data_IF_366867427265
#
_entry.id   IF_366867427265
#
_cell.length_a   1.000
_cell.length_b   1.000
_cell.length_c   1.000
_cell.angle_alpha   90.00
_cell.angle_beta   90.00
_cell.angle_gamma   90.00
#
_symmetry.space_group_name_H-M   'P 1'
#
loop_
_entity.id
_entity.type
_entity.pdbx_description
1 polymer ?
#
# COMPACT_ATOMS: atom_id res chain seq x y z
N UNK A 1 -5.94 -16.54 5.51
CA UNK A 1 -5.21 -15.88 3.96
C UNK A 1 -3.76 -16.16 4.00
N UNK A 2 -3.41 -16.44 2.79
CA UNK A 2 -2.28 -16.94 2.89
C UNK A 2 -1.54 -15.69 2.50
N UNK A 3 0.02 -15.47 3.79
CA UNK A 3 0.75 -13.87 3.33
C UNK A 3 1.49 -14.02 2.47
N UNK A 4 1.54 -13.27 1.47
CA UNK A 4 2.38 -13.40 0.47
C UNK A 4 3.56 -12.71 0.56
N UNK A 5 5.21 -13.38 0.92
CA UNK A 5 6.29 -13.07 1.50
C UNK A 5 6.88 -12.87 0.02
N UNK A 6 7.17 -11.97 -0.19
CA UNK A 6 8.62 -11.42 -1.28
C UNK A 6 10.21 -12.12 -0.72
N UNK A 7 10.48 -13.20 -1.53
CA UNK A 7 11.43 -13.54 -1.90
C UNK A 7 12.89 -12.92 -1.33
N UNK A 8 13.66 -12.74 -0.85
CA UNK A 8 14.94 -12.56 -0.80
C UNK A 8 15.84 -12.27 -2.04
N UNK A 9 15.65 -13.43 -2.79
CA UNK A 9 16.43 -13.16 -4.16
C UNK A 9 15.92 -11.94 -4.78
N UNK A 10 14.47 -11.69 -4.52
CA UNK A 10 13.67 -10.35 -5.27
C UNK A 10 14.16 -9.19 -5.05
N UNK A 11 14.56 -8.62 -4.16
CA UNK A 11 15.01 -7.78 -3.08
C UNK A 11 16.18 -7.14 -4.04
N UNK A 12 17.18 -7.70 -4.18
CA UNK A 12 18.34 -7.58 -5.21
C UNK A 12 18.01 -6.79 -6.43
N UNK A 13 17.02 -7.65 -7.26
CA UNK A 13 16.27 -7.49 -8.38
C UNK A 13 15.73 -5.98 -8.01
N UNK A 14 15.04 -5.51 -7.14
CA UNK A 14 14.60 -4.47 -6.44
C UNK A 14 15.28 -3.47 -6.53
N UNK A 15 15.81 -3.58 -6.17
CA UNK A 15 16.97 -1.99 -5.13
C UNK A 15 17.52 -1.73 -6.38
N UNK A 16 17.95 -2.41 -7.74
CA UNK A 16 18.52 -1.71 -8.69
C UNK A 16 17.83 -1.31 -9.85
N UNK A 17 16.40 -1.26 -9.57
CA UNK A 17 15.36 -0.96 -10.72
C UNK A 17 14.79 0.81 -9.87
N UNK A 18 14.53 1.62 -11.02
CA UNK A 18 13.79 2.91 -10.28
C UNK A 18 12.50 2.82 -10.68
N UNK A 19 11.64 1.70 -11.27
CA UNK A 19 10.95 1.39 -11.68
C UNK A 19 10.46 0.19 -12.16
N UNK A 20 9.29 -0.62 -11.55
CA UNK A 20 9.17 -1.95 -12.09
C UNK A 20 8.22 -1.92 -13.45
N UNK A 21 8.88 -2.44 -14.32
CA UNK A 21 8.03 -2.54 -15.84
C UNK A 21 7.23 -3.44 -16.30
N UNK A 22 6.49 -3.98 -15.02
CA UNK A 22 5.19 -5.14 -14.77
C UNK A 22 3.82 -4.41 -15.33
N UNK A 23 3.23 -4.58 -16.54
CA UNK A 23 2.16 -4.17 -16.50
C UNK A 23 0.66 -4.53 -15.53
N UNK A 24 1.14 -4.70 -14.34
CA UNK A 24 0.23 -4.74 -13.12
C UNK A 24 -0.46 -3.43 -12.69
N UNK A 25 -1.67 -3.53 -12.88
CA UNK A 25 -2.25 -2.56 -12.80
C UNK A 25 -3.32 -2.50 -11.59
N UNK A 26 -3.16 -3.93 -11.35
CA UNK A 26 -4.50 -3.99 -10.23
C UNK A 26 -3.26 -5.14 -8.99
N UNK A 27 -3.63 -4.37 -7.63
CA UNK A 27 -3.26 -5.48 -6.65
C UNK A 27 -4.10 -5.22 -5.62
N UNK A 28 -5.01 -6.84 -4.89
CA UNK A 28 -5.53 -7.16 -3.86
C UNK A 28 -5.12 -7.63 -2.82
N UNK A 29 -5.41 -7.38 -1.66
CA UNK A 29 -5.25 -8.00 -0.82
C UNK A 29 -3.28 -7.89 -0.18
N UNK A 30 -2.86 -6.88 -0.49
CA UNK A 30 -1.66 -6.79 -0.10
C UNK A 30 -1.89 -5.71 1.59
N UNK A 31 -1.41 -6.59 1.92
CA UNK A 31 -0.90 -6.83 3.25
C UNK A 31 0.47 -6.80 3.89
N UNK A 32 0.71 -5.35 4.86
CA UNK A 32 2.03 -4.56 4.82
C UNK A 32 2.32 -3.74 5.87
N UNK A 33 3.39 -3.63 6.67
CA UNK A 33 3.29 -3.13 7.90
C UNK A 33 4.78 -2.03 7.67
N UNK A 34 5.07 -1.33 8.64
CA UNK A 34 6.68 -0.67 8.77
C UNK A 34 7.71 -1.65 8.08
N UNK A 35 8.53 -0.82 7.42
CA UNK A 35 10.03 -1.28 7.05
C UNK A 35 9.74 -2.77 5.84
N UNK A 36 8.82 -3.15 5.55
CA UNK A 36 7.90 -4.30 4.71
C UNK A 36 8.65 -3.98 3.00
N UNK A 37 9.70 -5.05 2.40
CA UNK A 37 9.90 -5.01 0.77
C UNK A 37 8.68 -4.54 0.48
N UNK A 38 7.64 -4.97 0.47
CA UNK A 38 6.30 -4.60 -0.55
C UNK A 38 6.08 -3.22 -0.39
N UNK A 39 6.41 -2.03 0.45
CA UNK A 39 6.27 -0.74 0.10
C UNK A 39 7.44 -0.29 -0.96
N UNK A 40 8.65 -0.69 -0.95
CA UNK A 40 9.35 -0.59 -2.07
C UNK A 40 8.70 -0.66 -3.19
N UNK A 41 8.80 -2.32 -3.58
CA UNK A 41 7.72 -2.86 -4.94
C UNK A 41 6.57 -1.86 -5.21
N UNK A 42 5.76 -1.14 -4.21
CA UNK A 42 4.47 -0.84 -4.25
C UNK A 42 5.03 0.55 -4.59
N UNK A 43 5.69 1.41 -4.39
CA UNK A 43 6.48 2.68 -5.02
C UNK A 43 7.49 2.60 -6.53
N UNK A 44 7.43 1.38 -7.21
CA UNK A 44 7.93 0.98 -8.40
C UNK A 44 7.06 0.47 -9.31
N UNK A 45 6.07 0.14 -8.73
CA UNK A 45 4.60 0.05 -9.43
C UNK A 45 3.80 1.14 -9.92
N UNK A 46 4.09 1.88 -10.77
CA UNK A 46 4.04 3.38 -11.54
C UNK A 46 3.03 2.98 -12.77
N UNK A 47 2.38 1.79 -12.47
CA UNK A 47 1.33 1.69 -13.72
C UNK A 47 -0.11 1.05 -12.76
N UNK A 48 0.36 0.86 -11.70
CA UNK A 48 -1.08 0.72 -10.63
C UNK A 48 -2.04 2.14 -10.72
N UNK A 49 -3.49 1.14 -10.92
CA UNK A 49 -4.63 1.61 -10.90
C UNK A 49 -5.59 1.34 -9.61
N UNK A 50 -5.45 0.53 -9.63
CA UNK A 50 -6.16 -0.15 -8.32
C UNK A 50 -5.25 -1.02 -7.24
N UNK A 51 -5.13 -0.07 -5.92
CA UNK A 51 -4.70 -0.90 -4.77
C UNK A 51 -6.10 -1.27 -3.77
N UNK A 52 -5.48 -2.52 -3.25
CA UNK A 52 -6.24 -2.68 -1.75
C UNK A 52 -5.37 -3.15 -0.82
N UNK A 53 -5.24 -2.45 0.10
CA UNK A 53 -3.99 -2.67 1.42
C UNK A 53 -4.43 -2.53 2.73
N UNK A 54 -3.81 -3.53 3.31
CA UNK A 54 -4.02 -3.87 4.55
C UNK A 54 -2.60 -3.06 5.47
N UNK A 55 -2.85 -2.50 6.08
CA UNK A 55 -1.67 -2.01 6.80
C UNK A 55 -1.75 -2.39 8.40
N UNK A 56 -0.58 -2.92 8.37
CA UNK A 56 -0.40 -3.71 10.18
C UNK A 56 0.32 -2.71 10.77
N UNK A 57 1.19 -1.18 10.68
CA UNK A 57 1.77 -0.48 11.18
C UNK A 57 0.93 0.19 11.52
N UNK A 58 1.47 0.85 13.15
CA UNK A 58 1.16 1.91 13.98
C UNK A 58 0.72 3.48 13.30
N UNK A 59 1.51 4.04 12.55
CA UNK A 59 1.33 5.04 11.76
C UNK A 59 0.56 5.10 10.68
N UNK A 60 -0.28 5.97 10.77
CA UNK A 60 -1.45 5.96 9.01
C UNK A 60 -0.73 6.80 8.17
N UNK A 61 0.55 7.84 8.87
CA UNK A 61 0.65 8.64 7.97
C UNK A 61 1.75 8.02 6.96
N UNK A 62 2.77 6.76 7.63
CA UNK A 62 3.30 6.14 7.47
C UNK A 62 3.16 5.37 5.72
N UNK A 63 1.50 4.74 6.23
CA UNK A 63 1.13 3.82 5.15
C UNK A 63 0.93 4.88 4.02
N UNK A 64 0.23 5.89 4.01
CA UNK A 64 -0.02 6.82 2.68
C UNK A 64 0.81 7.52 1.90
N UNK A 65 2.38 7.27 2.81
CA UNK A 65 3.54 8.20 2.43
C UNK A 65 3.19 7.84 0.67
N UNK A 66 4.03 6.44 1.05
CA UNK A 66 4.37 5.55 -0.62
C UNK A 66 3.39 5.37 -1.43
N UNK A 67 1.91 5.89 -1.36
CA UNK A 67 0.84 5.59 -2.19
C UNK A 67 1.31 7.03 -2.78
N UNK A 68 1.16 7.96 -2.10
CA UNK A 68 1.27 8.97 -3.03
C UNK A 68 2.47 9.42 -4.21
N UNK A 69 2.90 8.20 -4.49
CA UNK A 69 3.70 7.98 -5.85
C UNK A 69 3.00 7.66 -6.63
N UNK A 70 1.91 6.91 -6.68
CA UNK A 70 1.30 6.15 -7.48
C UNK A 70 0.48 7.06 -8.18
N UNK A 71 0.95 7.88 -9.25
CA UNK A 71 0.48 9.14 -10.01
C UNK A 71 -1.19 9.00 -10.44
N UNK A 72 -1.43 7.73 -11.27
CA UNK A 72 -2.91 6.79 -11.40
C UNK A 72 -3.12 5.91 -11.25
N UNK A 73 -2.92 6.02 -9.78
CA UNK A 73 -4.11 5.11 -8.94
C UNK A 73 -5.60 5.76 -8.76
N UNK A 74 -6.70 5.21 -9.37
CA UNK A 74 -7.78 5.23 -9.62
C UNK A 74 -8.79 5.26 -8.37
N UNK A 75 -8.16 4.27 -7.89
CA UNK A 75 -9.09 3.51 -6.53
C UNK A 75 -7.87 2.99 -5.45
N UNK A 76 -8.65 3.22 -4.21
CA UNK A 76 -7.61 2.94 -3.16
C UNK A 76 -8.89 2.44 -1.96
N UNK A 77 -8.21 1.44 -1.13
CA UNK A 77 -8.90 0.66 -0.25
C UNK A 77 -7.58 0.47 0.58
N UNK A 78 -8.12 1.28 1.83
CA UNK A 78 -7.27 1.34 2.80
C UNK A 78 -7.58 0.99 3.92
N UNK A 79 -7.29 -0.84 4.63
CA UNK A 79 -7.75 -1.02 5.79
C UNK A 79 -6.73 -0.88 7.01
N UNK A 80 -6.76 -0.58 8.20
CA UNK A 80 -6.33 0.47 9.27
C UNK A 80 -5.89 -1.00 10.01
N UNK A 81 -5.45 -1.75 10.69
CA UNK A 81 -5.91 -2.51 11.43
C UNK A 81 -5.43 -2.20 13.41
N UNK A 82 -4.40 -0.74 13.65
CA UNK A 82 -4.02 -0.41 14.57
C UNK A 82 -3.59 1.16 14.27
N UNK A 83 -4.60 1.89 14.13
CA UNK A 83 -4.43 3.47 13.04
C UNK A 83 -4.47 4.47 14.28
N UNK A 84 -2.95 4.58 14.15
CA UNK A 84 -2.68 5.90 15.20
C UNK A 84 -1.93 6.97 14.38
N UNK A 85 -2.70 8.48 14.51
CA UNK A 85 -2.24 9.32 13.93
C UNK A 85 -3.03 10.04 12.77
N UNK A 86 -2.94 10.70 12.11
CA UNK A 86 -3.66 11.22 10.73
C UNK A 86 -3.26 10.89 9.80
N UNK A 87 -4.36 10.92 8.63
CA UNK A 87 -3.62 10.42 7.29
C UNK A 87 -3.24 11.51 6.86
N UNK A 88 -2.38 11.29 5.45
CA UNK A 88 -1.44 12.32 4.82
C UNK A 88 -2.12 12.96 3.98
N UNK A 89 -2.37 14.21 3.55
CA UNK A 89 -3.47 14.67 2.45
C UNK A 89 -2.96 14.04 1.01
N UNK A 90 -3.94 13.18 1.11
CA UNK A 90 -3.85 12.78 -0.59
C UNK A 90 -4.85 13.40 -2.02
N UNK A 91 -4.58 14.96 -1.34
CA UNK A 91 -5.11 15.58 -2.85
C UNK A 91 -3.87 15.47 -3.64
N UNK A 92 -2.97 14.92 -3.68
CA UNK A 92 -1.69 15.00 -4.68
C UNK A 92 -2.04 13.80 -6.13
N UNK A 93 -2.79 12.65 -5.42
CA UNK A 93 -3.55 11.90 -5.88
C UNK A 93 -4.17 12.15 -6.92
N UNK A 94 -4.73 13.33 -8.19
CA UNK A 94 -5.42 14.14 -8.73
C UNK A 94 -6.06 12.91 -9.24
N UNK A 95 -5.92 11.30 -9.93
CA UNK A 95 -6.36 10.44 -10.39
C UNK A 95 -7.07 9.36 -9.81
N UNK A 96 -7.48 9.81 -8.49
CA UNK A 96 -7.96 9.09 -7.44
C UNK A 96 -9.26 9.54 -7.81
N UNK A 97 -10.44 8.35 -8.02
CA UNK A 97 -11.41 8.68 -8.57
C UNK A 97 -12.49 7.67 -6.93
N UNK A 98 -11.91 6.94 -6.21
CA UNK A 98 -12.45 5.91 -5.27
C UNK A 98 -11.58 5.80 -4.17
N UNK A 99 -12.08 6.57 -2.72
CA UNK A 99 -11.28 6.17 -1.74
C UNK A 99 -12.29 5.36 -1.18
N UNK A 100 -11.94 4.33 -0.33
CA UNK A 100 -12.22 3.26 0.82
C UNK A 100 -11.58 3.40 2.03
N UNK A 101 -12.06 3.58 3.12
CA UNK A 101 -11.06 3.72 4.32
C UNK A 101 -11.97 2.98 5.39
N UNK A 102 -11.06 1.31 5.79
CA UNK A 102 -11.41 0.59 6.57
C UNK A 102 -10.89 0.61 7.67
N UNK A 103 -11.34 0.72 8.85
CA UNK A 103 -10.68 0.70 10.11
C UNK A 103 -10.83 -0.91 10.39
N UNK A 104 -10.43 -1.63 10.74
CA UNK A 104 -10.83 -2.69 11.32
C UNK A 104 -11.04 -2.41 12.87
N UNK A 105 -12.20 -2.77 13.57
CA UNK A 105 -12.83 -3.14 14.27
C UNK A 105 -12.47 -4.30 15.41
N UNK A 106 -11.89 -4.26 15.88
CA UNK A 106 -10.97 -5.47 17.13
C UNK A 106 -12.47 -5.60 17.31
N UNK A 107 -13.08 -6.90 17.68
CA UNK A 107 -14.79 -7.26 18.47
C UNK A 107 -13.60 -7.47 19.83
N UNK A 108 -13.38 -6.54 21.06
CA UNK A 108 -12.95 -6.94 22.17
C UNK A 108 -13.82 -7.70 22.44
N UNK A 109 -14.08 -8.68 22.73
CA UNK A 109 -14.39 -9.42 23.46
C UNK A 109 -14.55 -9.27 25.39
N UNK A 110 -15.05 -8.54 25.56
CA UNK A 110 -15.34 -8.24 27.06
C UNK A 110 -13.98 -8.61 28.17
#
# INVERSE_FOLDING_TARGET
MTEVVLDVAARHQLESKESLNYNIQTVWGLVTGVDSPMLEVLRKLRGLRKLALTWRGSSVSEATRDILNLKILKSLILQLRHPSGEISDMSRLKSLSNLYLLRYLDMQSS
#
